data_IF_757723077640
#
_entry.id   IF_757723077640
#
_cell.length_a   1.000
_cell.length_b   1.000
_cell.length_c   1.000
_cell.angle_alpha   90.00
_cell.angle_beta   90.00
_cell.angle_gamma   90.00
#
_symmetry.space_group_name_H-M   'P 1'
#
loop_
_entity.id
_entity.type
_entity.pdbx_description
1 polymer ?
#
# COMPACT_ATOMS: atom_id res chain seq x y z
N UNK A 1 -32.35 18.03 5.49
CA UNK A 1 -30.92 18.85 4.28
C UNK A 1 -31.54 18.83 2.95
N UNK A 2 -30.47 19.37 2.07
CA UNK A 2 -30.93 19.01 1.03
C UNK A 2 -30.33 17.90 0.17
N UNK A 3 -30.48 17.29 -0.90
CA UNK A 3 -29.82 16.71 -1.69
C UNK A 3 -29.00 16.50 -1.86
N UNK A 4 -28.04 17.93 -2.39
CA UNK A 4 -26.47 18.61 -2.55
C UNK A 4 -25.96 17.92 -1.13
N UNK A 5 -26.12 18.55 -0.15
CA UNK A 5 -25.67 18.57 1.49
C UNK A 5 -25.71 17.20 1.85
N UNK A 6 -26.53 16.18 1.60
CA UNK A 6 -26.19 14.69 1.84
C UNK A 6 -25.58 13.45 0.61
N UNK A 7 -25.43 14.01 -0.45
CA UNK A 7 -24.41 13.49 -1.37
C UNK A 7 -22.72 14.02 -1.06
N UNK A 8 -22.44 15.29 -0.29
CA UNK A 8 -21.53 15.36 -0.18
C UNK A 8 -20.80 15.14 1.21
N UNK A 9 -21.42 15.17 2.39
CA UNK A 9 -21.54 14.08 3.49
C UNK A 9 -21.56 13.04 3.56
N UNK A 10 -21.95 12.02 2.30
CA UNK A 10 -21.71 10.42 1.80
C UNK A 10 -20.35 10.53 1.49
N UNK A 11 -19.75 11.55 0.27
CA UNK A 11 -18.43 11.64 -0.41
C UNK A 11 -17.51 11.72 0.91
N UNK A 12 -17.91 12.76 1.62
CA UNK A 12 -16.85 13.01 2.96
C UNK A 12 -16.58 11.45 3.80
N UNK A 13 -17.33 10.81 4.02
CA UNK A 13 -17.42 9.83 4.91
C UNK A 13 -17.02 8.74 3.97
N UNK A 14 -16.97 8.39 2.66
CA UNK A 14 -16.30 7.36 2.32
C UNK A 14 -14.78 7.37 1.98
N UNK A 15 -14.85 9.02 1.60
CA UNK A 15 -13.22 9.71 1.84
C UNK A 15 -12.25 9.15 3.17
N UNK A 16 -13.02 9.47 4.40
CA UNK A 16 -12.97 8.87 5.84
C UNK A 16 -12.28 7.61 5.80
N UNK A 17 -13.76 6.72 5.71
CA UNK A 17 -13.23 5.55 5.57
C UNK A 17 -12.10 4.78 5.01
N UNK A 18 -11.77 5.67 3.53
CA UNK A 18 -10.77 5.07 2.60
C UNK A 18 -9.02 5.36 3.25
N UNK A 19 -9.57 6.09 4.05
CA UNK A 19 -8.18 6.55 4.30
C UNK A 19 -7.77 5.55 5.89
N UNK A 20 -8.65 5.14 6.93
CA UNK A 20 -9.30 4.49 7.75
C UNK A 20 -8.68 3.42 7.15
N UNK A 21 -8.95 2.40 6.00
CA UNK A 21 -9.05 1.51 6.06
C UNK A 21 -7.31 1.21 5.29
N UNK A 22 -6.87 2.22 5.00
CA UNK A 22 -5.49 2.49 4.28
C UNK A 22 -4.36 1.99 6.00
N UNK A 23 -4.76 2.83 6.32
CA UNK A 23 -4.17 2.89 8.07
C UNK A 23 -4.10 1.89 8.55
N UNK A 24 -5.72 1.36 8.64
CA UNK A 24 -5.58 -0.60 9.43
C UNK A 24 -4.64 -1.13 8.40
N UNK A 25 -4.81 -1.22 7.17
CA UNK A 25 -3.68 -2.19 6.06
C UNK A 25 -1.93 -2.17 6.38
N UNK A 26 -1.77 -0.96 6.44
CA UNK A 26 -0.62 -0.68 7.35
C UNK A 26 -0.29 -1.22 9.08
N UNK A 27 -1.13 -0.60 10.02
CA UNK A 27 -0.66 -1.05 11.22
C UNK A 27 -0.95 -2.85 11.13
N UNK A 28 -1.34 -3.57 10.43
CA UNK A 28 -1.81 -4.71 10.29
C UNK A 28 -0.53 -5.32 9.98
N UNK A 29 -0.22 -4.65 8.73
CA UNK A 29 1.69 -5.07 8.29
C UNK A 29 2.34 -5.14 8.93
N UNK A 30 2.43 -3.37 9.70
CA UNK A 30 3.74 -3.46 10.62
C UNK A 30 3.53 -4.64 12.26
N UNK A 31 1.85 -4.77 12.66
CA UNK A 31 1.98 -5.86 13.78
C UNK A 31 2.37 -6.90 13.38
N UNK A 32 2.46 -7.53 11.91
CA UNK A 32 2.62 -8.61 11.22
C UNK A 32 4.20 -8.82 11.52
N UNK A 33 4.79 -7.85 11.04
CA UNK A 33 6.27 -7.74 10.98
C UNK A 33 7.09 -8.21 12.34
N UNK A 34 6.39 -7.24 13.15
CA UNK A 34 6.36 -7.06 14.66
C UNK A 34 6.35 -8.81 15.38
N UNK A 35 5.55 -9.24 15.34
CA UNK A 35 5.46 -10.35 15.25
C UNK A 35 5.72 -11.77 14.78
N UNK A 36 6.48 -11.27 13.47
CA UNK A 36 7.57 -12.39 12.64
C UNK A 36 8.67 -12.26 13.47
N UNK A 37 9.28 -11.23 13.79
CA UNK A 37 10.35 -10.68 14.67
C UNK A 37 10.63 -11.33 15.73
N UNK A 38 9.29 -11.45 16.83
CA UNK A 38 9.51 -11.73 17.90
C UNK A 38 9.18 -13.39 18.11
N UNK A 39 8.63 -14.05 16.99
CA UNK A 39 8.16 -15.47 17.00
C UNK A 39 9.25 -16.13 15.77
N UNK A 40 9.67 -15.48 15.36
CA UNK A 40 10.72 -16.07 14.08
C UNK A 40 11.88 -15.31 13.98
N UNK A 41 12.69 -14.60 14.82
CA UNK A 41 14.02 -13.95 14.60
C UNK A 41 14.85 -15.50 13.57
N UNK A 42 15.89 -14.26 12.86
CA UNK A 42 17.05 -14.97 11.87
C UNK A 42 17.63 -15.58 13.09
N UNK A 43 17.93 -17.21 12.72
CA UNK A 43 18.76 -18.09 13.75
C UNK A 43 20.25 -17.52 13.13
N UNK A 44 20.90 -17.50 14.26
CA UNK A 44 22.23 -16.76 14.59
C UNK A 44 23.16 -18.31 14.11
N UNK A 45 23.86 -18.26 12.83
CA UNK A 45 24.92 -18.84 12.54
C UNK A 45 26.18 -18.58 12.07
N UNK A 46 26.35 -16.82 13.00
CA UNK A 46 27.15 -16.97 12.79
C UNK A 46 28.33 -17.67 14.35
N UNK A 47 28.66 -18.92 14.32
CA UNK A 47 29.42 -19.43 15.30
C UNK A 47 30.43 -18.54 16.01
N UNK A 48 29.83 -18.31 17.09
CA UNK A 48 31.18 -17.29 18.18
C UNK A 48 32.22 -17.35 17.89
N UNK A 49 33.06 -16.55 16.63
CA UNK A 49 34.07 -16.22 16.24
C UNK A 49 34.32 -14.83 17.63
N UNK A 50 33.55 -14.44 18.24
CA UNK A 50 33.65 -13.31 18.82
C UNK A 50 33.97 -13.50 20.06
N UNK A 51 33.47 -14.78 20.47
CA UNK A 51 33.71 -14.92 22.02
C UNK A 51 34.96 -16.14 22.22
N UNK A 52 35.41 -16.15 20.99
CA UNK A 52 36.39 -16.72 20.47
C UNK A 52 38.05 -15.83 21.23
N UNK A 53 37.83 -14.56 20.50
CA UNK A 53 38.50 -13.64 20.25
C UNK A 53 38.56 -12.58 21.56
N UNK A 54 37.96 -13.02 22.94
CA UNK A 54 38.31 -12.58 23.82
C UNK A 54 39.17 -13.21 24.83
N UNK A 55 39.09 -14.49 24.50
CA UNK A 55 40.15 -15.49 25.25
C UNK A 55 41.81 -15.49 25.21
N UNK A 56 42.15 -15.30 23.85
CA UNK A 56 43.60 -15.55 23.20
C UNK A 56 44.31 -14.73 23.54
N UNK A 57 44.11 -13.60 24.33
CA UNK A 57 45.50 -12.58 24.63
C UNK A 57 46.52 -12.23 25.59
N UNK A 58 46.79 -13.88 26.15
CA UNK A 58 48.03 -14.00 27.23
C UNK A 58 48.87 -15.05 27.05
N UNK A 59 48.90 -15.85 25.92
CA UNK A 59 49.69 -16.62 26.02
C UNK A 59 50.89 -16.69 24.39
N UNK A 60 52.06 -16.60 24.49
CA UNK A 60 52.96 -16.95 23.86
C UNK A 60 53.36 -18.56 22.88
N UNK A 61 53.63 -18.12 21.81
CA UNK A 61 53.50 -19.31 20.59
C UNK A 61 54.49 -20.49 20.70
N UNK A 62 54.25 -21.60 20.83
CA UNK A 62 54.76 -22.98 20.44
C UNK A 62 53.48 -24.15 20.23
N UNK A 63 53.46 -24.62 19.36
CA UNK A 63 52.74 -26.07 19.03
C UNK A 63 51.05 -26.62 19.57
N UNK A 64 50.56 -25.67 19.85
CA UNK A 64 49.19 -25.81 20.04
C UNK A 64 48.01 -25.57 19.53
N UNK A 65 48.54 -24.63 17.96
CA UNK A 65 47.58 -23.98 17.27
C UNK A 65 46.46 -25.00 16.56
N UNK A 66 46.96 -25.99 16.22
CA UNK A 66 46.19 -26.80 15.26
C UNK A 66 45.14 -27.49 16.14
N UNK A 67 44.96 -27.68 17.62
CA UNK A 67 44.36 -28.78 18.19
C UNK A 67 43.05 -27.86 18.77
N UNK A 68 43.83 -26.25 19.12
CA UNK A 68 42.28 -25.36 18.76
C UNK A 68 42.06 -24.87 17.76
N UNK A 69 42.22 -24.88 16.78
CA UNK A 69 41.40 -25.06 15.56
C UNK A 69 40.28 -26.12 15.28
N UNK A 70 40.99 -27.40 15.55
CA UNK A 70 39.88 -28.43 15.56
C UNK A 70 39.02 -28.21 16.56
N UNK A 71 38.96 -28.17 18.07
CA UNK A 71 38.10 -28.13 19.10
C UNK A 71 37.10 -27.09 18.78
N UNK A 72 37.91 -25.86 18.05
CA UNK A 72 36.58 -24.85 17.31
C UNK A 72 35.58 -24.91 16.23
N UNK A 73 36.69 -25.65 15.45
CA UNK A 73 35.43 -26.26 14.30
C UNK A 73 34.36 -27.11 14.77
N UNK A 74 34.81 -28.30 15.83
CA UNK A 74 34.00 -29.18 16.49
C UNK A 74 32.62 -28.39 16.97
N UNK A 75 32.95 -27.61 18.00
CA UNK A 75 32.06 -26.53 18.47
C UNK A 75 30.96 -26.02 17.52
N UNK A 76 31.91 -25.14 16.73
CA UNK A 76 30.68 -24.62 15.48
C UNK A 76 29.90 -25.96 14.66
N UNK A 77 30.27 -27.06 14.50
CA UNK A 77 29.74 -28.18 14.26
C UNK A 77 28.60 -28.64 14.94
N UNK A 78 28.76 -28.99 16.29
CA UNK A 78 27.68 -29.41 17.37
C UNK A 78 26.74 -28.30 17.48
N UNK A 79 27.32 -26.68 17.40
CA UNK A 79 25.93 -25.75 17.80
C UNK A 79 24.75 -25.58 16.21
N UNK A 80 25.76 -26.33 14.79
CA UNK A 80 24.61 -25.85 14.36
C UNK A 80 23.56 -26.91 14.32
N UNK A 81 23.92 -27.92 14.34
CA UNK A 81 23.60 -29.01 14.56
C UNK A 81 22.44 -29.51 15.52
N UNK A 82 22.69 -28.59 16.68
CA UNK A 82 21.65 -28.58 17.70
C UNK A 82 20.74 -27.49 16.88
N UNK A 83 20.82 -26.32 16.69
CA UNK A 83 19.67 -25.54 16.13
C UNK A 83 19.25 -26.15 14.59
N UNK A 84 19.44 -26.86 13.80
CA UNK A 84 18.85 -27.80 13.21
C UNK A 84 17.77 -28.62 13.50
N UNK A 85 18.30 -29.27 14.70
CA UNK A 85 17.13 -30.22 15.65
C UNK A 85 16.18 -29.16 16.60
N UNK A 86 16.29 -28.33 17.12
CA UNK A 86 15.08 -27.05 17.52
C UNK A 86 14.33 -26.40 16.05
N UNK A 87 15.07 -26.35 14.79
CA UNK A 87 14.11 -25.86 14.00
C UNK A 87 13.13 -27.01 13.74
N UNK A 88 13.83 -27.97 13.31
CA UNK A 88 12.98 -29.09 12.70
C UNK A 88 11.66 -29.64 13.98
N UNK A 89 11.67 -29.50 15.13
CA UNK A 89 11.16 -29.49 15.97
C UNK A 89 10.05 -28.29 16.31
N UNK A 90 10.33 -27.50 16.21
CA UNK A 90 9.33 -25.98 16.34
C UNK A 90 8.58 -25.99 14.94
N UNK A 91 9.39 -26.76 13.62
CA UNK A 91 8.18 -26.82 12.32
C UNK A 91 7.41 -27.60 12.41
N UNK A 92 7.25 -29.22 13.52
CA UNK A 92 6.38 -30.05 13.37
C UNK A 92 5.42 -29.00 14.54
N UNK A 93 5.60 -28.74 15.51
CA UNK A 93 4.78 -28.15 16.12
C UNK A 93 3.97 -26.37 15.19
N UNK A 94 4.55 -25.88 14.67
CA UNK A 94 3.80 -24.68 14.37
C UNK A 94 3.39 -25.63 13.26
N UNK A 95 3.56 -26.46 12.08
CA UNK A 95 2.25 -26.79 11.51
C UNK A 95 1.24 -27.66 11.68
N UNK A 96 1.35 -28.17 12.84
CA UNK A 96 0.16 -28.30 14.00
C UNK A 96 -1.03 -26.81 14.37
N UNK A 97 -0.71 -26.25 14.97
CA UNK A 97 -1.15 -25.32 14.68
C UNK A 97 -2.15 -24.67 13.77
N UNK A 98 -0.84 -24.43 12.76
CA UNK A 98 -1.49 -23.93 11.63
C UNK A 98 -2.47 -24.54 10.99
N UNK A 99 -2.75 -26.02 11.18
CA UNK A 99 -3.41 -26.97 10.36
C UNK A 99 -4.65 -26.71 11.26
N UNK A 100 -4.45 -26.51 12.63
CA UNK A 100 -6.06 -25.98 13.81
C UNK A 100 -6.46 -24.65 13.95
N UNK A 101 -5.40 -23.89 13.13
CA UNK A 101 -6.17 -22.62 13.29
C UNK A 101 -7.02 -22.28 11.53
N UNK A 102 -6.38 -23.31 10.73
CA UNK A 102 -6.95 -22.86 9.28
C UNK A 102 -8.42 -23.90 9.27
N UNK A 103 -8.40 -25.00 10.33
CA UNK A 103 -9.54 -25.72 10.28
C UNK A 103 -10.52 -25.19 10.99
N UNK A 104 -10.69 -23.45 12.16
CA UNK A 104 -11.00 -23.03 12.57
C UNK A 104 -11.62 -21.75 11.74
N UNK A 105 -10.91 -21.20 10.35
CA UNK A 105 -11.17 -20.42 9.62
C UNK A 105 -12.11 -20.88 8.78
N UNK A 106 -11.76 -22.42 7.98
CA UNK A 106 -12.34 -22.75 7.06
C UNK A 106 -14.11 -23.34 7.66
N UNK A 107 -14.38 -23.80 9.43
CA UNK A 107 -14.95 -23.60 9.22
C UNK A 107 -16.21 -22.40 9.58
N UNK A 108 -15.71 -21.57 9.86
CA UNK A 108 -15.59 -19.62 9.98
C UNK A 108 -16.11 -19.20 9.10
N UNK A 109 -15.82 -19.69 7.86
CA UNK A 109 -15.81 -19.08 6.01
C UNK A 109 -17.31 -19.90 6.42
N UNK A 110 -17.68 -20.90 6.38
CA UNK A 110 -18.90 -21.70 5.97
C UNK A 110 -20.01 -21.22 6.56
N UNK A 111 -19.90 -21.05 7.44
CA UNK A 111 -20.50 -20.35 8.21
C UNK A 111 -21.22 -19.16 7.69
N UNK A 112 -20.15 -17.87 7.21
CA UNK A 112 -19.99 -16.93 6.68
C UNK A 112 -20.84 -17.10 5.57
N UNK A 113 -21.01 -18.28 4.25
CA UNK A 113 -21.28 -18.83 3.77
C UNK A 113 -22.96 -18.55 3.40
N UNK A 114 -23.14 -19.82 4.63
CA UNK A 114 -24.08 -20.18 4.88
C UNK A 114 -25.49 -18.84 5.63
N UNK A 115 -24.92 -17.97 6.27
CA UNK A 115 -25.35 -17.12 6.76
C UNK A 115 -25.74 -15.86 5.49
N UNK A 116 -24.84 -15.61 4.20
CA UNK A 116 -25.02 -14.91 3.20
C UNK A 116 -25.74 -15.51 2.60
N UNK A 117 -26.16 -16.78 2.40
CA UNK A 117 -27.67 -17.50 1.44
C UNK A 117 -28.87 -17.15 2.52
N UNK A 118 -28.87 -17.48 3.10
CA UNK A 118 -30.05 -16.84 4.42
C UNK A 118 -30.23 -15.34 4.41
N UNK A 119 -29.09 -14.89 4.38
CA UNK A 119 -29.79 -13.48 3.40
C UNK A 119 -30.24 -12.81 2.49
N UNK A 120 -30.03 -13.19 1.67
CA UNK A 120 -30.37 -13.19 0.12
C UNK A 120 -31.91 -13.94 0.00
N UNK A 121 -32.11 -15.01 0.84
CA UNK A 121 -33.30 -16.07 0.54
C UNK A 121 -34.60 -14.87 1.26
N UNK A 122 -34.47 -14.48 3.12
CA UNK A 122 -34.93 -13.75 3.17
C UNK A 122 -34.89 -12.17 2.86
N UNK A 123 -33.97 -11.47 2.25
CA UNK A 123 -34.14 -10.29 2.05
C UNK A 123 -35.30 -10.71 0.02
N UNK A 124 -36.01 -11.55 -0.26
CA UNK A 124 -36.27 -12.47 -1.06
C UNK A 124 -35.46 -11.88 -2.80
N UNK A 125 -35.62 -12.84 -3.40
CA UNK A 125 -35.00 -12.72 -4.87
C UNK A 125 -35.66 -11.70 -5.23
N UNK A 126 -35.20 -10.23 -5.27
CA UNK A 126 -36.15 -9.31 -5.85
C UNK A 126 -35.51 -9.99 -7.60
N UNK A 127 -36.91 -10.30 -7.93
CA UNK A 127 -36.93 -10.67 -9.91
C UNK A 127 -36.37 -9.35 -10.51
N UNK A 128 -34.96 -8.89 -10.92
CA UNK A 128 -34.63 -8.47 -12.28
C UNK A 128 -36.14 -7.70 -12.55
N UNK A 129 -36.71 -6.58 -12.28
CA UNK A 129 -37.75 -6.21 -13.03
C UNK A 129 -37.06 -6.07 -14.67
N UNK A 130 -37.95 -6.72 -15.04
CA UNK A 130 -37.42 -6.75 -16.84
C UNK A 130 -37.71 -5.30 -17.18
N UNK A 131 -36.20 -4.65 -16.92
CA UNK A 131 -36.01 -3.42 -17.79
C UNK A 131 -36.29 -3.79 -19.39
N UNK A 132 -36.96 -3.29 -19.90
CA UNK A 132 -37.20 -3.13 -21.64
C UNK A 132 -35.60 -2.04 -22.07
N UNK A 133 -34.95 -2.64 -22.11
CA UNK A 133 -33.83 -2.19 -22.37
C UNK A 133 -33.56 -2.14 -24.04
N UNK A 134 -33.93 -1.04 -24.14
CA UNK A 134 -34.21 -0.45 -25.76
C UNK A 134 -32.49 0.13 -26.17
N UNK A 135 -31.81 -0.63 -27.46
CA UNK A 135 -30.61 -0.12 -27.10
C UNK A 135 -30.08 1.32 -27.32
N UNK A 136 -28.75 1.15 -26.52
CA UNK A 136 -28.28 2.59 -25.56
C UNK A 136 -28.24 2.94 -27.04
N UNK A 137 -27.61 4.44 -26.85
CA UNK A 137 -27.66 5.55 -28.04
C UNK A 137 -25.95 4.88 -28.43
N UNK A 138 -25.53 4.29 -27.72
CA UNK A 138 -23.32 4.28 -27.86
C UNK A 138 -24.32 3.11 -28.49
N UNK A 139 -24.59 2.26 -28.54
CA UNK A 139 -24.54 0.87 -29.28
C UNK A 139 -25.53 1.33 -30.44
N UNK A 140 -26.74 2.06 -30.80
CA UNK A 140 -26.80 2.49 -31.97
C UNK A 140 -25.80 3.28 -33.00
N UNK A 141 -25.27 4.18 -32.09
CA UNK A 141 -24.21 4.78 -32.89
C UNK A 141 -22.80 4.18 -33.45
N UNK A 142 -22.42 3.20 -32.55
CA UNK A 142 -21.39 2.31 -33.29
C UNK A 142 -21.84 1.24 -34.31
N UNK A 143 -23.42 0.90 -34.29
CA UNK A 143 -23.88 0.56 -35.72
C UNK A 143 -23.72 1.15 -36.86
N UNK A 144 -24.28 2.50 -36.20
CA UNK A 144 -24.17 2.98 -37.53
C UNK A 144 -23.04 3.74 -37.87
N UNK A 145 -22.18 4.36 -37.09
CA UNK A 145 -21.07 4.98 -37.92
C UNK A 145 -19.71 4.39 -37.75
N UNK A 146 -19.75 2.53 -36.84
CA UNK A 146 -18.02 2.18 -37.17
C UNK A 146 -17.78 3.09 -36.20
N UNK A 147 -16.27 2.31 -36.52
CA UNK A 147 -15.44 2.66 -35.23
C UNK A 147 -15.11 4.05 -35.57
N UNK A 148 -15.48 5.21 -36.43
CA UNK A 148 -15.26 6.89 -36.22
C UNK A 148 -15.57 7.19 -34.44
N UNK A 149 -16.55 6.65 -33.91
CA UNK A 149 -17.87 7.28 -32.67
C UNK A 149 -17.17 6.72 -31.26
N UNK A 150 -16.13 5.74 -31.08
CA UNK A 150 -15.50 5.53 -29.62
C UNK A 150 -15.48 6.46 -28.76
N UNK A 151 -16.06 6.98 -28.39
CA UNK A 151 -16.19 8.14 -27.10
C UNK A 151 -16.68 7.23 -26.07
N UNK A 152 -15.24 7.14 -25.53
CA UNK A 152 -15.59 6.45 -23.86
C UNK A 152 -16.33 8.01 -23.02
N UNK A 153 -17.86 7.39 -22.86
CA UNK A 153 -18.18 8.46 -22.14
C UNK A 153 -18.18 8.53 -20.45
N UNK A 154 -16.77 7.76 -20.51
CA UNK A 154 -15.95 8.31 -18.42
C UNK A 154 -16.29 9.65 -18.65
N UNK A 155 -17.00 10.60 -17.72
CA UNK A 155 -17.46 12.24 -17.49
C UNK A 155 -16.21 12.95 -17.40
N UNK A 156 -15.19 11.76 -16.91
CA UNK A 156 -13.48 12.07 -16.36
C UNK A 156 -12.48 12.65 -17.86
N UNK A 157 -12.84 11.84 -18.95
CA UNK A 157 -12.19 11.73 -19.96
C UNK A 157 -12.48 12.96 -21.19
N UNK A 158 -13.14 13.41 -21.08
CA UNK A 158 -14.13 14.42 -21.93
C UNK A 158 -13.69 16.30 -21.24
N UNK A 159 -13.37 16.10 -20.33
CA UNK A 159 -12.98 17.55 -19.41
C UNK A 159 -11.60 17.41 -19.61
N UNK A 160 -11.03 18.65 -20.32
CA UNK A 160 -9.71 19.15 -20.31
C UNK A 160 -9.26 18.98 -18.66
N UNK A 161 -8.70 18.41 -18.53
CA UNK A 161 -7.75 18.40 -17.11
C UNK A 161 -6.96 19.25 -17.26
N UNK A 162 -6.80 20.11 -16.81
CA UNK A 162 -6.12 21.73 -16.12
C UNK A 162 -5.04 20.82 -15.53
N UNK A 163 -4.44 20.57 -16.49
CA UNK A 163 -3.44 20.23 -16.14
C UNK A 163 -2.12 21.48 -15.36
N UNK A 164 -2.49 21.28 -13.65
CA UNK A 164 -1.66 21.76 -12.86
C UNK A 164 -0.29 20.70 -13.04
N UNK A 165 0.47 21.17 -13.90
CA UNK A 165 1.38 20.76 -14.12
C UNK A 165 2.50 21.59 -13.19
N UNK A 166 2.98 21.00 -12.26
CA UNK A 166 4.69 21.06 -11.06
C UNK A 166 5.30 21.67 -12.91
N UNK A 167 5.09 22.29 -13.78
CA UNK A 167 6.14 22.83 -14.99
C UNK A 167 7.20 23.93 -14.14
N UNK A 168 8.49 23.00 -13.62
CA UNK A 168 9.55 24.26 -13.30
C UNK A 168 9.75 25.02 -14.86
N UNK A 169 10.06 26.57 -14.51
CA UNK A 169 10.19 27.09 -15.60
C UNK A 169 10.03 27.29 -17.28
N UNK A 170 9.56 28.40 -16.83
CA UNK A 170 9.15 29.62 -17.67
C UNK A 170 9.10 30.60 -17.35
N UNK A 171 10.14 31.75 -16.69
CA UNK A 171 10.10 32.58 -16.37
C UNK A 171 9.86 33.71 -17.19
N UNK A 172 9.28 34.38 -17.93
CA UNK A 172 9.19 35.57 -18.64
C UNK A 172 8.25 36.21 -19.19
N UNK A 173 6.67 35.53 -18.87
CA UNK A 173 5.64 36.36 -19.57
C UNK A 173 4.50 36.48 -18.95
N UNK A 174 4.98 36.44 -17.11
CA UNK A 174 3.79 37.43 -16.67
C UNK A 174 4.71 38.60 -15.78
N UNK A 175 4.81 40.09 -16.68
CA UNK A 175 4.85 41.11 -16.23
C UNK A 175 3.98 41.81 -15.46
N UNK A 176 4.37 42.35 -14.99
CA UNK A 176 4.01 43.30 -13.67
C UNK A 176 2.40 44.42 -14.44
N UNK A 177 2.00 44.29 -13.65
CA UNK A 177 0.64 45.25 -14.15
C UNK A 177 0.86 46.38 -13.53
N UNK A 178 1.87 46.71 -12.82
CA UNK A 178 2.25 47.87 -11.85
C UNK A 178 3.08 48.98 -13.30
N UNK A 179 3.56 48.06 -13.66
CA UNK A 179 4.87 49.29 -14.82
C UNK A 179 3.58 49.84 -15.59
N UNK A 180 2.52 49.23 -16.35
CA UNK A 180 1.83 49.92 -17.21
C UNK A 180 0.91 50.78 -16.94
N UNK A 181 0.91 51.00 -15.57
CA UNK A 181 0.02 52.32 -15.00
C UNK A 181 0.68 53.39 -14.87
N UNK A 182 1.89 53.70 -14.01
CA UNK A 182 2.60 54.63 -13.57
C UNK A 182 2.79 55.42 -14.79
N UNK A 183 3.46 54.42 -15.73
CA UNK A 183 3.62 55.52 -17.64
C UNK A 183 2.58 55.97 -18.33
N UNK A 184 1.51 56.18 -17.54
CA UNK A 184 0.22 56.82 -17.69
C UNK A 184 -0.03 58.05 -17.14
N UNK A 185 0.56 58.09 -16.07
CA UNK A 185 0.37 58.88 -15.16
C UNK A 185 1.15 60.09 -14.77
N UNK A 186 1.40 60.84 -16.02
CA UNK A 186 1.57 62.42 -16.19
C UNK A 186 1.88 62.95 -16.95
N UNK A 187 1.37 63.81 -17.99
CA UNK A 187 1.66 65.05 -19.06
C UNK A 187 0.56 65.74 -19.70
N UNK A 188 -0.04 66.58 -18.34
CA UNK A 188 -0.92 67.78 -19.05
C UNK A 188 -0.18 69.09 -18.48
N UNK A 189 0.16 69.96 -19.69
CA UNK A 189 0.77 70.87 -20.10
C UNK A 189 0.05 72.07 -18.95
N UNK A 190 1.21 72.64 -17.76
CA UNK A 190 1.05 73.60 -17.32
C UNK A 190 1.15 74.49 -18.31
N UNK A 191 0.46 75.61 -18.73
CA UNK A 191 0.39 77.26 -19.44
C UNK A 191 1.35 77.67 -18.16
N UNK A 192 2.44 78.57 -18.60
CA UNK A 192 2.92 79.52 -17.67
C UNK A 192 2.29 81.09 -18.43
N UNK A 193 1.68 81.66 -17.39
CA UNK A 193 1.46 83.39 -17.75
C UNK A 193 2.01 84.59 -17.86
N UNK A 194 1.54 84.99 -18.49
CA UNK A 194 1.74 86.27 -18.82
C UNK A 194 0.98 87.20 -18.08
#
# INVERSE_FOLDING_TARGET
>A
MTSSRRHHLKSLILQIAANWLEQEANETAAAKDTYMQEKCPAPDLSGDQAALMVNTHTHTHTHTHTHEKVKEKLLSFSYRQEICRKLHQALDKIDEERYDAEAKVAKSTKEIEDLKLKVVELAGVKKPALKKVRMSADAMLQALLGGKHKVNMDLRANLKQVKKEVKEEATEAVGDWRKNIEDKADRKKMFETS
#
